data_IF_982471017570
#
_entry.id   IF_982471017570
#
_cell.length_a   1.000
_cell.length_b   1.000
_cell.length_c   1.000
_cell.angle_alpha   90.00
_cell.angle_beta   90.00
_cell.angle_gamma   90.00
#
_symmetry.space_group_name_H-M   'P 1'
#
loop_
_entity.id
_entity.type
_entity.pdbx_description
1 polymer ?
#
# COMPACT_ATOMS: atom_id res chain seq x y z
N UNK A 1 10.29 -0.17 25.10
CA UNK A 1 9.56 -0.38 23.71
C UNK A 1 9.79 -2.34 23.63
N UNK A 2 11.13 -2.65 23.48
CA UNK A 2 10.90 -4.26 23.56
C UNK A 2 10.33 -5.02 24.45
N UNK A 3 10.66 -4.91 25.98
CA UNK A 3 9.96 -5.65 26.83
C UNK A 3 8.92 -5.83 27.12
N UNK A 4 7.89 -4.83 26.36
CA UNK A 4 6.35 -4.59 26.11
C UNK A 4 6.00 -5.21 24.82
N UNK A 5 6.70 -5.27 23.63
CA UNK A 5 6.34 -6.34 22.79
C UNK A 5 6.44 -7.59 23.08
N UNK A 6 7.43 -8.28 23.26
CA UNK A 6 8.32 -9.66 24.29
C UNK A 6 7.02 -9.71 25.08
N UNK A 7 6.61 -9.13 25.99
CA UNK A 7 5.73 -8.94 26.62
C UNK A 7 4.25 -9.24 26.23
N UNK A 8 4.02 -8.84 25.46
CA UNK A 8 2.85 -8.99 24.72
C UNK A 8 2.44 -10.38 23.61
N UNK A 9 3.57 -10.49 23.08
CA UNK A 9 3.99 -11.78 22.50
C UNK A 9 3.68 -13.23 23.22
N UNK A 10 4.19 -12.89 24.69
CA UNK A 10 4.13 -13.82 25.23
C UNK A 10 3.04 -14.50 26.37
N UNK A 11 2.09 -13.14 26.16
CA UNK A 11 1.38 -13.52 26.98
C UNK A 11 1.45 -12.79 28.08
N UNK A 12 2.27 -12.06 28.54
CA UNK A 12 2.63 -11.48 30.27
C UNK A 12 2.09 -10.13 29.91
N UNK A 13 1.68 -9.22 29.07
CA UNK A 13 1.00 -8.01 29.23
C UNK A 13 -0.54 -8.55 28.01
N UNK A 14 -1.55 -8.55 28.67
CA UNK A 14 -2.79 -8.00 27.50
C UNK A 14 -2.49 -6.50 26.92
N UNK A 15 -2.89 -6.53 25.54
CA UNK A 15 -3.42 -5.17 24.92
C UNK A 15 -4.04 -3.85 25.41
N UNK A 16 -4.98 -4.60 25.93
CA UNK A 16 -5.84 -3.87 26.99
C UNK A 16 -4.76 -3.10 28.32
N UNK A 17 -4.44 -3.76 28.97
CA UNK A 17 -3.29 -3.11 29.87
C UNK A 17 -2.17 -2.42 29.49
N UNK A 18 -1.48 -3.04 28.31
CA UNK A 18 -0.61 -1.97 27.69
C UNK A 18 -1.20 -0.52 27.01
N UNK A 19 -2.51 -0.35 26.63
CA UNK A 19 -3.27 0.57 25.91
C UNK A 19 -3.61 1.41 27.51
N UNK A 20 -3.80 1.28 28.44
CA UNK A 20 -4.35 1.84 30.36
C UNK A 20 -2.45 2.53 30.72
N UNK A 21 -1.54 1.48 30.21
CA UNK A 21 -0.36 2.29 30.68
C UNK A 21 -0.26 3.59 29.66
N UNK A 22 -0.36 3.12 28.43
CA UNK A 22 -0.21 3.70 27.23
C UNK A 22 -0.94 5.13 27.72
N UNK A 23 -1.86 5.37 27.84
CA UNK A 23 -2.70 6.53 27.79
C UNK A 23 -2.42 7.13 29.55
N UNK A 24 -1.94 6.50 30.49
CA UNK A 24 -1.02 6.97 31.78
C UNK A 24 0.02 7.57 31.08
N UNK A 25 1.09 7.23 30.43
CA UNK A 25 2.17 7.52 30.24
C UNK A 25 1.68 8.95 29.48
N UNK A 26 0.87 9.05 28.27
CA UNK A 26 0.62 10.06 27.66
C UNK A 26 -0.16 11.35 28.50
N UNK A 27 -1.20 10.59 29.83
CA UNK A 27 -1.65 12.01 30.90
C UNK A 27 -0.66 12.56 31.19
N UNK A 28 0.57 11.67 32.05
CA UNK A 28 1.57 12.35 32.70
C UNK A 28 2.71 13.34 31.96
N UNK A 29 2.59 12.99 30.89
CA UNK A 29 3.78 14.07 30.03
C UNK A 29 3.00 14.81 28.99
N UNK A 30 1.70 15.20 29.60
CA UNK A 30 0.67 16.12 28.52
C UNK A 30 0.96 16.07 27.39
N UNK A 31 1.10 14.62 26.55
CA UNK A 31 0.77 14.23 25.47
C UNK A 31 -0.44 14.33 24.50
N UNK A 32 -1.26 14.74 24.98
CA UNK A 32 -2.54 14.94 24.62
C UNK A 32 -3.12 16.07 23.93
N UNK A 33 -3.35 16.01 22.64
CA UNK A 33 -3.60 16.87 21.75
C UNK A 33 -3.52 16.81 20.26
N UNK A 34 -4.53 17.41 19.62
CA UNK A 34 -4.46 17.40 18.16
C UNK A 34 -2.85 17.64 17.22
N UNK A 35 -2.19 16.49 16.87
CA UNK A 35 -0.52 16.56 16.27
C UNK A 35 0.61 16.64 17.49
N UNK A 36 -0.06 16.41 18.85
CA UNK A 36 1.08 16.24 19.96
C UNK A 36 1.79 14.83 19.31
N UNK A 37 1.44 14.08 18.81
CA UNK A 37 2.00 12.71 18.08
C UNK A 37 2.47 13.02 16.94
N UNK A 38 2.13 14.15 16.52
CA UNK A 38 2.99 14.65 14.88
C UNK A 38 3.92 15.47 14.92
N UNK A 39 4.32 16.57 16.30
CA UNK A 39 5.31 17.18 16.69
C UNK A 39 6.52 16.61 17.17
N UNK A 40 8.12 16.29 16.58
CA UNK A 40 9.04 15.88 17.41
C UNK A 40 9.13 16.69 18.11
N UNK A 41 9.35 15.85 19.95
CA UNK A 41 9.90 16.24 20.80
C UNK A 41 11.15 16.66 20.59
N UNK A 42 11.66 17.44 21.36
CA UNK A 42 12.89 18.07 21.11
C UNK A 42 13.81 16.89 21.29
N UNK A 43 13.72 15.62 21.69
CA UNK A 43 14.18 14.25 21.66
C UNK A 43 14.21 13.43 20.77
N UNK A 44 15.29 13.49 19.94
CA UNK A 44 14.61 12.57 18.78
C UNK A 44 14.48 11.10 18.19
N UNK A 45 15.41 10.48 19.51
CA UNK A 45 15.86 9.32 20.09
C UNK A 45 14.53 8.87 20.80
N UNK A 46 13.97 7.48 20.33
CA UNK A 46 12.64 7.05 21.11
C UNK A 46 11.48 7.24 20.64
N UNK A 47 10.98 8.64 20.40
CA UNK A 47 9.85 9.29 19.70
C UNK A 47 8.98 8.46 18.84
N UNK A 48 9.76 7.90 17.76
CA UNK A 48 9.21 7.13 16.83
C UNK A 48 8.40 5.93 17.44
N UNK A 49 9.85 5.03 18.46
CA UNK A 49 9.33 4.02 18.80
C UNK A 49 8.11 4.09 19.67
N UNK A 50 8.17 5.02 20.51
CA UNK A 50 6.72 5.77 21.19
C UNK A 50 5.34 5.54 20.07
N UNK A 51 5.53 6.67 19.24
CA UNK A 51 4.18 6.77 18.82
C UNK A 51 3.54 5.34 17.67
N UNK A 52 4.89 4.65 17.09
CA UNK A 52 4.52 3.19 17.07
C UNK A 52 4.14 2.39 17.36
N UNK A 53 3.91 2.33 18.98
CA UNK A 53 3.49 1.86 19.98
C UNK A 53 2.30 1.68 19.92
N UNK A 54 1.86 3.32 19.63
CA UNK A 54 -0.08 3.82 20.04
C UNK A 54 -0.19 3.25 19.25
N UNK A 55 0.40 2.69 17.76
CA UNK A 55 -0.02 2.49 16.36
C UNK A 55 -0.47 0.61 16.75
N UNK A 56 0.31 -0.18 17.56
CA UNK A 56 0.09 -1.42 17.67
C UNK A 56 -1.32 -1.69 18.64
N UNK A 57 -1.90 -0.58 19.28
CA UNK A 57 -2.76 -0.45 19.91
C UNK A 57 -3.87 -0.10 20.10
N UNK A 58 -4.04 0.37 18.86
CA UNK A 58 -5.39 0.40 17.92
C UNK A 58 -6.45 -0.74 17.84
N UNK A 59 -7.76 -0.73 18.21
CA UNK A 59 -8.61 -1.70 18.09
C UNK A 59 -9.05 -1.96 17.18
N UNK A 60 -9.09 -3.27 16.40
CA UNK A 60 -9.85 -3.32 14.83
C UNK A 60 -11.62 -2.68 15.32
N UNK A 61 -11.56 -1.57 14.47
CA UNK A 61 -12.99 -0.99 15.00
C UNK A 61 -13.81 -1.89 14.49
N UNK A 62 -13.79 -3.35 13.79
CA UNK A 62 -15.19 -3.86 12.88
C UNK A 62 -14.89 -5.29 12.82
N UNK A 63 -14.31 -6.28 13.51
CA UNK A 63 -14.65 -7.61 13.75
C UNK A 63 -15.39 -8.09 14.53
N UNK A 64 -16.24 -7.44 15.77
CA UNK A 64 -17.09 -7.78 16.74
C UNK A 64 -16.42 -8.55 17.44
N UNK A 65 -15.31 -8.38 17.94
CA UNK A 65 -14.78 -8.85 18.99
C UNK A 65 -14.18 -8.75 19.83
N UNK A 66 -14.44 -8.31 21.04
CA UNK A 66 -13.54 -8.34 22.12
C UNK A 66 -12.21 -8.42 22.20
N UNK A 67 -11.22 -7.31 22.41
CA UNK A 67 -9.72 -7.67 22.09
C UNK A 67 -9.24 -7.92 20.93
N UNK A 68 -9.87 -7.47 19.40
CA UNK A 68 -9.59 -7.43 18.17
C UNK A 68 -8.59 -6.27 17.91
N UNK A 69 -7.50 -6.48 17.49
CA UNK A 69 -6.97 -5.50 17.37
C UNK A 69 -6.15 -5.33 15.72
N UNK A 70 -6.22 -4.10 14.99
CA UNK A 70 -5.73 -3.31 13.37
C UNK A 70 -4.59 -4.37 12.97
N UNK A 71 -3.44 -4.02 14.11
CA UNK A 71 -1.81 -4.39 14.17
C UNK A 71 -1.97 -5.95 14.92
N UNK A 72 -1.74 -7.21 14.31
CA UNK A 72 -2.01 -8.99 14.57
C UNK A 72 -0.62 -9.40 15.72
N UNK A 73 -0.76 -10.23 16.27
CA UNK A 73 0.84 -10.29 16.70
C UNK A 73 1.81 -10.75 16.02
N UNK A 74 1.34 -11.44 14.62
CA UNK A 74 2.80 -11.55 13.89
C UNK A 74 3.26 -10.69 13.08
N UNK A 75 2.58 -9.63 13.18
CA UNK A 75 3.07 -8.20 12.26
C UNK A 75 3.34 -7.39 13.74
N UNK A 76 3.16 -7.91 15.17
CA UNK A 76 4.38 -7.53 16.18
C UNK A 76 5.47 -8.03 16.24
N UNK A 77 5.24 -9.54 16.15
CA UNK A 77 6.44 -10.48 16.00
C UNK A 77 7.76 -9.99 15.01
N UNK A 78 7.14 -9.90 13.61
CA UNK A 78 8.05 -9.15 12.42
C UNK A 78 8.72 -7.72 13.37
N UNK A 79 8.15 -6.89 13.54
CA UNK A 79 8.56 -5.86 13.91
C UNK A 79 9.91 -5.76 15.07
N UNK A 80 9.21 -6.93 16.29
CA UNK A 80 10.25 -6.92 17.43
C UNK A 80 11.41 -7.33 17.07
N UNK A 81 11.79 -8.60 15.80
CA UNK A 81 12.57 -8.37 15.32
C UNK A 81 13.10 -7.85 14.55
N UNK A 82 12.99 -6.64 14.06
CA UNK A 82 13.47 -5.67 13.46
C UNK A 82 14.48 -4.71 14.44
N UNK A 83 13.89 -4.54 15.51
CA UNK A 83 14.19 -3.61 16.89
C UNK A 83 15.21 -4.29 17.42
N UNK A 84 15.66 -5.60 17.20
CA UNK A 84 16.60 -6.50 17.44
C UNK A 84 17.22 -6.69 16.72
N UNK A 85 17.22 -6.42 15.45
CA UNK A 85 18.05 -6.82 14.49
C UNK A 85 19.17 -6.00 14.37
N UNK A 86 20.62 -5.85 14.37
CA UNK A 86 21.85 -5.10 14.62
C UNK A 86 22.42 -5.52 13.32
N UNK A 87 22.17 -5.09 11.98
CA UNK A 87 23.06 -4.41 11.44
C UNK A 87 22.51 -5.41 9.72
N UNK A 88 21.82 -6.13 9.23
CA UNK A 88 21.14 -6.20 7.89
C UNK A 88 19.27 -6.03 8.05
N UNK A 89 19.10 -5.59 6.39
CA UNK A 89 17.86 -6.03 5.96
C UNK A 89 17.58 -7.61 6.59
N UNK A 90 16.10 -8.23 7.06
CA UNK A 90 16.53 -9.89 7.02
C UNK A 90 15.60 -10.06 5.77
N UNK A 91 16.71 -10.22 4.95
CA UNK A 91 16.28 -10.79 3.14
C UNK A 91 15.37 -12.44 4.00
N UNK A 92 14.08 -12.92 4.16
CA UNK A 92 13.24 -13.63 3.92
C UNK A 92 12.44 -13.42 3.28
N UNK A 93 12.04 -13.75 1.92
CA UNK A 93 10.98 -13.05 1.42
C UNK A 93 10.25 -12.34 0.59
N UNK A 94 10.82 -11.73 -0.76
CA UNK A 94 10.22 -10.97 -1.53
C UNK A 94 10.11 -9.60 -1.04
N UNK A 95 10.27 -9.06 0.46
CA UNK A 95 9.60 -8.01 0.65
C UNK A 95 10.94 -7.26 1.50
N UNK A 96 11.13 -6.35 0.86
CA UNK A 96 12.04 -4.64 1.13
C UNK A 96 11.27 -4.59 2.57
N UNK A 97 11.42 -4.80 3.73
CA UNK A 97 11.03 -4.21 4.69
C UNK A 97 12.07 -3.62 5.58
N UNK A 98 11.35 -2.29 5.80
CA UNK A 98 12.09 -1.41 7.24
C UNK A 98 12.95 -0.28 6.32
N UNK A 99 11.93 0.60 6.20
CA UNK A 99 12.02 2.24 6.91
C UNK A 99 10.27 2.91 6.93
N UNK A 100 10.16 3.20 8.20
CA UNK A 100 9.36 4.04 7.71
C UNK A 100 9.74 5.23 7.34
N UNK A 101 9.42 5.59 6.24
CA UNK A 101 9.55 7.05 4.97
C UNK A 101 9.57 8.16 6.46
N UNK A 102 11.46 8.38 6.84
CA UNK A 102 11.61 9.11 7.16
C UNK A 102 11.14 10.62 6.27
N UNK A 103 11.63 10.26 5.22
CA UNK A 103 10.62 11.00 3.90
C UNK A 103 10.04 9.80 3.25
N UNK A 104 9.34 9.94 2.56
CA UNK A 104 8.61 9.08 1.37
C UNK A 104 9.73 10.33 0.34
N UNK A 105 10.63 9.51 -0.17
CA UNK A 105 11.35 10.05 -1.20
C UNK A 105 10.76 11.48 -1.92
N UNK A 106 10.94 12.85 -1.74
CA UNK A 106 10.13 13.74 -2.39
C UNK A 106 9.90 13.54 -3.80
N UNK A 107 10.44 12.80 -4.54
CA UNK A 107 10.21 11.96 -5.73
C UNK A 107 8.68 10.83 -6.39
N UNK A 108 8.55 9.95 -4.48
CA UNK A 108 7.20 9.83 -5.05
C UNK A 108 6.46 9.92 -4.51
N UNK A 109 5.61 10.05 -5.92
CA UNK A 109 3.95 11.17 -5.85
C UNK A 109 3.03 9.52 -6.46
N UNK A 110 1.74 10.05 -5.92
CA UNK A 110 0.24 9.03 -6.53
C UNK A 110 0.60 9.05 -7.70
N UNK A 111 0.54 7.59 -8.07
CA UNK A 111 0.66 7.46 -9.87
C UNK A 111 -0.44 6.91 -9.84
N UNK A 112 -1.62 6.28 -9.39
CA UNK A 112 -2.66 5.82 -9.43
C UNK A 112 -3.50 5.51 -8.10
N UNK A 113 -5.40 5.35 -8.28
CA UNK A 113 -6.28 4.96 -7.25
C UNK A 113 -6.90 4.20 -7.99
N UNK A 114 -7.40 2.87 -7.46
CA UNK A 114 -8.05 1.73 -8.01
C UNK A 114 -8.94 1.20 -6.77
N UNK A 115 -10.25 0.58 -7.42
CA UNK A 115 -10.88 0.16 -6.53
C UNK A 115 -11.24 -1.34 -6.33
N UNK A 116 -10.74 -2.10 -5.09
CA UNK A 116 -10.10 -3.20 -4.41
C UNK A 116 -11.43 -4.05 -3.83
N UNK A 117 -12.13 -4.06 -4.06
CA UNK A 117 -12.95 -4.17 -2.63
C UNK A 117 -12.90 -5.24 -2.22
N UNK A 118 -12.71 -6.54 -3.15
CA UNK A 118 -12.61 -7.89 -3.01
C UNK A 118 -10.86 -8.07 -2.45
N UNK A 119 -9.97 -7.21 -2.46
CA UNK A 119 -8.26 -7.45 -1.96
C UNK A 119 -7.86 -8.14 -2.80
N UNK A 120 -8.04 -8.53 -3.75
CA UNK A 120 -7.14 -9.24 -4.94
C UNK A 120 -6.00 -8.69 -5.38
N UNK A 121 -4.97 -7.33 -4.84
CA UNK A 121 -4.20 -6.69 -5.38
C UNK A 121 -3.21 -7.43 -4.67
N UNK A 122 -3.04 -7.49 -3.13
CA UNK A 122 -2.48 -8.33 -2.36
C UNK A 122 -2.40 -10.29 -2.33
N UNK A 123 -3.62 -10.29 -2.75
CA UNK A 123 -3.98 -11.90 -2.46
C UNK A 123 -3.63 -12.55 -3.99
N UNK A 124 -3.47 -11.33 -4.84
CA UNK A 124 -3.14 -12.16 -6.21
C UNK A 124 -1.60 -12.45 -6.85
N UNK A 125 -0.92 -11.29 -5.40
CA UNK A 125 0.62 -11.64 -6.22
C UNK A 125 1.45 -12.25 -4.54
N UNK A 126 0.52 -13.29 -4.08
CA UNK A 126 1.01 -13.50 -2.56
C UNK A 126 1.74 -12.68 -1.60
N UNK A 127 1.47 -11.37 -1.90
CA UNK A 127 2.41 -10.64 -0.94
C UNK A 127 1.38 -10.62 0.43
N UNK A 128 2.15 -10.39 1.43
CA UNK A 128 1.59 -9.97 2.70
C UNK A 128 1.99 -8.57 2.88
N UNK A 129 0.82 -7.76 2.92
CA UNK A 129 1.03 -6.36 3.64
C UNK A 129 1.31 -5.98 5.06
N UNK A 130 2.19 -4.83 5.28
CA UNK A 130 2.37 -4.77 6.47
C UNK A 130 0.88 -3.73 7.02
N UNK A 131 0.63 -3.63 8.20
CA UNK A 131 -0.23 -2.91 8.87
C UNK A 131 0.19 -1.93 9.32
N UNK A 132 -0.24 -0.90 8.84
CA UNK A 132 0.01 0.45 9.61
C UNK A 132 -0.85 1.68 9.52
N UNK A 133 -0.98 3.05 10.04
CA UNK A 133 -1.75 4.33 10.38
C UNK A 133 -1.46 5.13 8.66
N UNK A 134 -0.48 4.95 8.16
CA UNK A 134 0.39 5.92 7.45
C UNK A 134 -0.43 6.49 6.50
N UNK A 135 -1.77 7.35 6.62
CA UNK A 135 -1.53 8.28 5.54
C UNK A 135 -1.48 9.69 6.33
N UNK A 136 -1.47 10.78 5.51
CA UNK A 136 -1.59 11.96 5.56
C UNK A 136 -2.98 12.58 6.47
N UNK A 137 -4.03 11.85 7.09
CA UNK A 137 -5.77 11.30 7.26
C UNK A 137 -5.20 11.03 8.97
N UNK A 138 -4.15 9.87 8.95
CA UNK A 138 -4.17 9.08 10.45
C UNK A 138 -4.74 7.81 10.37
N UNK A 139 -5.10 7.03 9.42
CA UNK A 139 -6.46 6.24 8.89
C UNK A 139 -5.41 4.46 8.54
N UNK A 140 -6.42 3.42 9.26
CA UNK A 140 -5.45 2.52 9.31
C UNK A 140 -5.30 2.07 7.49
N UNK A 141 -4.57 1.72 7.18
CA UNK A 141 -3.39 1.56 6.02
C UNK A 141 -2.99 -0.01 5.83
N UNK A 142 -2.85 -0.57 4.65
CA UNK A 142 -2.13 -2.16 4.33
C UNK A 142 -1.08 -1.37 3.68
N UNK A 143 0.07 -1.96 3.83
CA UNK A 143 0.92 -1.31 2.55
C UNK A 143 1.74 -2.24 2.27
N UNK A 144 2.44 -2.36 0.49
CA UNK A 144 3.54 -3.25 0.67
C UNK A 144 4.30 -2.25 -0.35
N UNK A 145 5.82 -2.96 -0.20
CA UNK A 145 6.98 -2.35 -1.79
C UNK A 145 7.03 -3.60 -2.23
N UNK A 146 6.95 -3.24 -3.39
CA UNK A 146 7.43 -4.19 -4.48
C UNK A 146 8.03 -3.77 -5.87
N UNK A 147 9.15 -4.42 -5.82
CA UNK A 147 10.05 -4.16 -7.00
C UNK A 147 9.23 -4.98 -8.22
N UNK A 148 8.99 -4.11 -9.48
CA UNK A 148 8.70 -4.89 -10.32
C UNK A 148 9.05 -4.19 -11.59
N UNK A 149 9.56 -4.97 -12.84
CA UNK A 149 10.24 -4.40 -14.04
C UNK A 149 11.44 -3.21 -13.37
N UNK A 150 12.13 -3.59 -12.18
CA UNK A 150 13.26 -2.57 -11.80
C UNK A 150 12.75 -1.36 -11.31
N UNK A 151 11.37 -1.03 -11.26
CA UNK A 151 10.54 -0.04 -11.01
C UNK A 151 10.17 -0.30 -9.27
N UNK A 152 10.65 0.27 -8.26
CA UNK A 152 10.07 0.12 -6.68
C UNK A 152 8.48 1.11 -6.78
N UNK A 153 7.12 0.48 -6.26
CA UNK A 153 6.06 0.50 -6.30
C UNK A 153 6.00 0.65 -4.88
N UNK A 154 4.35 1.73 -4.38
CA UNK A 154 4.46 1.46 -2.80
C UNK A 154 3.12 1.36 -3.36
N UNK A 155 2.45 -0.09 -2.60
CA UNK A 155 0.97 -0.11 -2.79
C UNK A 155 0.45 0.17 -1.38
N UNK A 156 -0.82 0.94 -1.45
CA UNK A 156 -1.39 1.24 -0.21
C UNK A 156 -2.79 0.76 -0.21
N UNK A 157 -3.46 0.24 0.39
CA UNK A 157 -4.83 -0.17 0.78
C UNK A 157 -5.55 0.60 2.14
N UNK A 158 -6.51 1.48 1.40
CA UNK A 158 -7.25 1.92 3.14
C UNK A 158 -7.95 0.72 3.88
N UNK A 159 -7.80 0.71 5.09
CA UNK A 159 -8.43 -0.12 5.76
C UNK A 159 -9.37 0.39 6.19
N UNK A 160 -10.87 0.25 6.06
CA UNK A 160 -11.83 0.48 7.34
C UNK A 160 -12.20 1.96 7.10
N UNK A 161 -12.20 2.87 6.44
CA UNK A 161 -13.23 3.96 6.17
C UNK A 161 -13.85 3.88 4.82
N UNK A 162 -15.16 4.01 4.96
CA UNK A 162 -16.58 4.47 4.62
C UNK A 162 -16.45 6.02 3.55
N UNK A 163 -16.35 6.71 2.84
CA UNK A 163 -16.24 6.06 1.50
C UNK A 163 -15.43 5.28 0.66
N UNK A 164 -14.26 5.13 1.31
CA UNK A 164 -12.37 4.66 0.64
C UNK A 164 -12.78 3.44 0.76
N UNK A 165 -13.34 2.29 1.70
CA UNK A 165 -12.97 0.66 1.64
C UNK A 165 -12.66 0.34 0.63
N UNK A 166 -11.37 -0.18 0.84
CA UNK A 166 -11.05 -1.24 -1.34
C UNK A 166 -10.58 -0.52 -1.81
N UNK A 167 -10.12 0.91 -1.63
CA UNK A 167 -8.85 2.08 -2.64
C UNK A 167 -8.07 1.64 -1.91
N UNK A 168 -7.35 1.32 -3.29
CA UNK A 168 -5.86 1.07 -3.35
C UNK A 168 -5.10 2.24 -3.63
N UNK A 169 -4.13 2.81 -3.56
CA UNK A 169 -3.26 3.90 -3.82
C UNK A 169 -1.83 3.23 -4.43
N UNK A 170 -1.31 3.29 -5.86
CA UNK A 170 -0.03 3.17 -6.02
C UNK A 170 0.86 4.63 -6.13
N UNK A 171 2.16 3.90 -5.88
CA UNK A 171 3.18 5.17 -5.51
C UNK A 171 3.94 5.08 -5.92
N UNK A 172 4.91 5.92 -6.55
CA UNK A 172 6.53 5.53 -6.55
C UNK A 172 7.15 6.52 -7.88
N UNK A 173 7.61 6.73 -8.62
CA UNK A 173 8.96 7.48 -9.38
C UNK A 173 7.73 7.74 -10.66
N UNK A 174 7.78 8.70 -11.25
CA UNK A 174 7.01 8.87 -12.54
C UNK A 174 8.02 8.18 -13.59
N UNK A 175 9.31 8.29 -13.38
CA UNK A 175 9.81 8.12 -15.01
C UNK A 175 10.06 6.59 -15.06
N UNK A 176 9.10 6.29 -15.77
CA UNK A 176 9.36 4.80 -16.45
C UNK A 176 8.18 4.00 -15.25
N UNK A 177 7.60 4.56 -14.45
CA UNK A 177 6.38 3.99 -14.23
C UNK A 177 5.28 3.37 -14.90
N UNK A 178 4.86 3.57 -15.79
CA UNK A 178 3.70 4.02 -17.06
C UNK A 178 3.50 2.35 -17.13
N UNK A 179 4.97 1.59 -17.80
CA UNK A 179 5.17 0.40 -17.97
C UNK A 179 4.64 -0.55 -17.32
N UNK A 180 5.79 -0.18 -15.93
CA UNK A 180 5.86 -1.20 -14.75
C UNK A 180 4.06 -1.53 -13.95
N UNK A 181 3.56 -0.41 -14.04
CA UNK A 181 1.88 -0.31 -13.19
C UNK A 181 1.29 -0.72 -13.85
N UNK A 182 1.26 -0.55 -15.84
CA UNK A 182 0.07 -1.26 -16.66
C UNK A 182 0.47 -2.95 -16.42
N UNK A 183 2.09 -3.21 -16.63
CA UNK A 183 2.60 -5.01 -16.28
C UNK A 183 1.94 -5.45 -15.38
N UNK A 184 1.74 -4.67 -14.25
CA UNK A 184 1.75 -5.07 -12.91
C UNK A 184 0.23 -5.69 -12.68
N UNK A 185 -0.76 -4.05 -12.69
CA UNK A 185 -2.15 -4.72 -12.90
C UNK A 185 -2.50 -5.51 -13.49
N UNK A 186 -2.42 -5.58 -15.25
CA UNK A 186 -2.34 -6.35 -16.26
C UNK A 186 -2.32 -8.21 -15.57
N UNK A 187 -1.25 -8.47 -15.11
CA UNK A 187 -0.49 -9.21 -14.58
C UNK A 187 -1.68 -10.05 -13.24
N UNK A 188 -1.94 -8.99 -12.55
CA UNK A 188 -2.55 -9.25 -11.26
C UNK A 188 -4.53 -9.49 -11.94
N UNK A 189 -4.62 -9.06 -12.84
CA UNK A 189 -6.04 -9.08 -13.69
C UNK A 189 -6.79 -8.47 -13.65
N UNK A 190 -6.39 -6.73 -13.23
CA UNK A 190 -7.74 -6.22 -12.98
C UNK A 190 -7.80 -5.89 -13.98
N UNK A 191 -9.55 -5.06 -13.82
CA UNK A 191 -10.25 -4.64 -15.32
C UNK A 191 -10.16 -3.20 -15.08
N UNK A 192 -10.04 -2.64 -16.40
CA UNK A 192 -10.15 -1.16 -16.34
C UNK A 192 -10.83 -0.35 -16.05
N UNK A 193 -12.40 -1.13 -15.59
CA UNK A 193 -13.25 -0.12 -14.89
C UNK A 193 -13.53 -0.41 -13.46
N UNK A 194 -11.95 -0.67 -12.79
CA UNK A 194 -11.76 -1.04 -11.32
C UNK A 194 -10.79 0.69 -10.85
N UNK A 195 -9.80 1.15 -12.46
CA UNK A 195 -9.76 2.29 -12.20
C UNK A 195 -10.59 3.26 -11.99
N UNK A 196 -9.69 4.43 -10.58
CA UNK A 196 -10.64 5.52 -10.37
C UNK A 196 -9.92 6.82 -11.20
N UNK A 197 -8.62 6.46 -10.76
CA UNK A 197 -8.09 7.89 -11.36
C UNK A 197 -6.51 7.55 -11.63
N UNK A 198 -5.88 8.14 -12.31
CA UNK A 198 -4.51 7.76 -13.21
C UNK A 198 -3.70 9.13 -13.01
N UNK A 199 -2.75 9.35 -12.55
CA UNK A 199 -1.71 10.39 -12.86
C UNK A 199 -1.72 11.32 -13.86
N UNK A 200 -2.19 12.44 -14.59
CA UNK A 200 -1.60 12.72 -15.74
C UNK A 200 -0.51 13.17 -16.07
N UNK A 201 0.46 13.37 -15.19
CA UNK A 201 1.81 13.39 -15.61
C UNK A 201 2.31 11.89 -15.58
N UNK A 202 2.05 10.72 -15.61
CA UNK A 202 2.69 9.18 -15.59
C UNK A 202 2.74 9.41 -17.32
N UNK A 203 2.25 10.14 -17.75
CA UNK A 203 2.23 10.04 -19.39
C UNK A 203 1.80 10.93 -19.97
N UNK A 204 2.41 11.20 -21.51
CA UNK A 204 2.22 12.09 -22.44
C UNK A 204 0.65 12.21 -23.14
N UNK A 205 -0.03 11.81 -22.80
CA UNK A 205 -1.69 12.51 -23.37
C UNK A 205 -1.80 10.55 -24.04
N UNK A 206 -3.02 11.08 -24.65
CA UNK A 206 -4.09 10.23 -25.00
C UNK A 206 -3.25 8.74 -25.57
N UNK A 207 -4.11 7.55 -25.52
CA UNK A 207 -3.75 5.83 -25.78
C UNK A 207 -4.96 5.27 -27.13
N UNK A 208 -4.27 5.36 -28.35
CA UNK A 208 -5.55 4.29 -28.74
C UNK A 208 -5.12 2.85 -29.18
N UNK A 209 -6.14 2.04 -28.78
CA UNK A 209 -6.30 0.48 -29.16
C UNK A 209 -6.62 0.61 -30.28
N UNK A 210 -5.79 -0.27 -31.55
CA UNK A 210 -6.35 -0.34 -32.51
C UNK A 210 -6.34 -2.04 -32.61
N UNK A 211 -7.16 -2.59 -32.82
CA UNK A 211 -8.45 -3.69 -33.30
C UNK A 211 -8.11 -4.08 -34.79
N UNK A 212 -6.67 -5.28 -35.33
CA UNK A 212 -6.48 -5.40 -36.46
C UNK A 212 -7.28 -6.89 -36.55
N UNK A 213 -7.27 -7.19 -38.28
CA UNK A 213 -7.66 -7.97 -38.71
C UNK A 213 -6.70 -9.39 -39.00
N UNK A 214 -6.41 -10.27 -39.49
CA UNK A 214 -5.51 -11.36 -39.76
C UNK A 214 -4.12 -10.78 -40.79
N UNK A 215 -4.82 -9.81 -42.00
CA UNK A 215 -4.13 -8.95 -42.92
C UNK A 215 -3.75 -7.68 -42.18
N UNK A 216 -3.72 -7.44 -41.07
CA UNK A 216 -3.14 -6.35 -40.65
C UNK A 216 -4.17 -4.90 -40.61
N UNK A 217 -4.96 -4.92 -41.47
CA UNK A 217 -6.05 -3.79 -41.29
C UNK A 217 -6.45 -3.86 -40.20
N UNK A 218 -6.58 -2.08 -39.99
CA UNK A 218 -7.38 -1.48 -38.94
C UNK A 218 -8.95 -1.90 -38.79
N UNK A 219 -9.69 -2.29 -38.41
CA UNK A 219 -11.03 -2.79 -38.23
C UNK A 219 -11.76 -1.69 -37.12
N UNK A 220 -11.27 -1.59 -35.90
CA UNK A 220 -11.61 -0.23 -34.83
C UNK A 220 -10.72 0.36 -34.15
N UNK A 221 -10.59 1.11 -33.56
CA UNK A 221 -9.86 2.30 -33.23
C UNK A 221 -10.54 3.14 -31.90
N UNK A 222 -10.36 2.87 -31.07
CA UNK A 222 -10.69 3.28 -29.33
C UNK A 222 -9.42 4.05 -28.53
N UNK A 223 -9.57 5.38 -28.28
CA UNK A 223 -9.14 6.02 -27.41
C UNK A 223 -9.91 6.13 -25.97
N UNK A 224 -8.37 5.64 -25.28
CA UNK A 224 -8.54 5.88 -24.12
C UNK A 224 -7.57 7.30 -23.66
N UNK A 225 -7.68 7.69 -22.52
CA UNK A 225 -6.95 9.09 -21.65
C UNK A 225 -5.65 8.60 -20.90
N UNK A 226 -5.64 7.32 -20.67
CA UNK A 226 -4.35 6.49 -20.39
C UNK A 226 -3.91 5.27 -21.02
N UNK A 227 -2.46 5.47 -21.61
CA UNK A 227 -1.67 4.06 -21.58
C UNK A 227 -2.08 3.14 -20.56
N UNK A 228 -1.85 3.08 -18.82
CA UNK A 228 -2.37 2.16 -18.34
C UNK A 228 -3.53 1.45 -18.46
N UNK A 229 -4.76 2.56 -18.77
CA UNK A 229 -6.14 1.96 -19.20
C UNK A 229 -6.24 1.09 -20.69
N UNK A 230 -5.78 1.67 -21.41
CA UNK A 230 -5.63 1.16 -22.78
C UNK A 230 -4.53 -0.24 -22.72
N UNK A 231 -3.33 -0.60 -21.94
CA UNK A 231 -3.11 -1.72 -21.51
C UNK A 231 -4.17 -2.80 -21.00
N UNK A 232 -4.60 -2.37 -20.03
CA UNK A 232 -6.10 -3.17 -19.22
C UNK A 232 -6.43 -3.69 -20.17
N UNK A 233 -7.44 -2.88 -21.30
CA UNK A 233 -8.47 -2.98 -21.65
C UNK A 233 -7.52 -3.62 -22.92
N UNK A 234 -6.38 -3.94 -23.44
CA UNK A 234 -5.58 -5.17 -24.37
C UNK A 234 -5.64 -6.22 -23.78
N UNK A 235 -5.08 -6.13 -22.33
CA UNK A 235 -4.97 -7.26 -21.76
C UNK A 235 -6.07 -8.06 -21.33
N UNK A 236 -6.79 -7.35 -21.06
CA UNK A 236 -8.69 -8.45 -21.74
C UNK A 236 -8.89 -8.56 -22.42
N UNK A 237 -8.86 -8.26 -23.54
CA UNK A 237 -9.07 -8.52 -25.07
C UNK A 237 -8.10 -9.69 -25.24
N UNK A 238 -6.76 -10.04 -24.85
CA UNK A 238 -6.13 -11.23 -25.00
C UNK A 238 -6.67 -12.26 -23.73
N UNK A 239 -7.00 -11.78 -23.06
CA UNK A 239 -7.85 -12.74 -21.61
C UNK A 239 -8.49 -13.30 -21.88
N UNK A 240 -9.63 -12.96 -23.58
CA UNK A 240 -10.91 -13.12 -23.62
C UNK A 240 -10.70 -14.32 -24.78
N UNK A 241 -9.93 -14.22 -25.10
CA UNK A 241 -9.27 -15.31 -26.41
C UNK A 241 -9.68 -14.84 -27.45
N UNK A 242 -9.80 -13.62 -27.66
CA UNK A 242 -9.81 -12.64 -28.95
C UNK A 242 -8.65 -12.48 -30.16
N UNK A 243 -8.69 -13.49 -31.21
CA UNK A 243 -7.85 -13.84 -31.91
C UNK A 243 -7.07 -12.97 -33.13
N UNK A 244 -8.44 -11.54 -32.90
CA UNK A 244 -7.68 -10.19 -33.21
C UNK A 244 -6.58 -9.73 -32.96
N UNK A 245 -5.28 -9.38 -33.22
CA UNK A 245 -4.13 -8.67 -32.95
C UNK A 245 -4.35 -7.20 -33.08
N UNK A 246 -4.19 -7.04 -31.43
CA UNK A 246 -4.00 -5.36 -30.83
C UNK A 246 -3.14 -4.44 -30.76
N UNK A 247 -3.28 -3.17 -31.22
CA UNK A 247 -1.91 -2.67 -31.79
C UNK A 247 -2.76 -1.61 -30.64
N UNK A 248 -1.20 -1.13 -29.56
CA UNK A 248 -0.86 0.40 -28.58
C UNK A 248 -0.36 1.66 -29.76
N UNK A 249 -0.84 2.42 -29.76
CA UNK A 249 0.07 3.86 -30.32
C UNK A 249 -0.51 4.81 -29.75
N UNK A 250 0.26 6.23 -29.49
CA UNK A 250 -0.06 7.64 -29.26
C UNK A 250 -0.95 7.86 -29.73
N UNK A 251 -2.17 7.96 -29.71
CA UNK A 251 -3.40 8.77 -30.50
C UNK A 251 -2.81 9.94 -30.73
#
# INVERSE_FOLDING_TARGET
MIEVLEGLLSGRYDRTEVVAWWNTVCDVHALRGPGTLLVPLGNAEGYWEFVSLSALLLPARDDGRDGAYFIRNTDVSEWLAYLTCSGEPLEKGLVHRHRWPSSLDQEDCLLLSMNDPDGLLFSSMDIKPVRGLVNDLGLPTEFALVDWQGQRLWLERCCDDYPRIGLVFIHGSLVGAAQAVASLLATIGVSPGQLDWVNPELEDGPWALAQLDDSGNELAVIEYASFVEARLWQAQLERSGARQVSLLRRA
#
